data_IF_841032915693
#
_entry.id   IF_841032915693
#
_cell.length_a   1.000
_cell.length_b   1.000
_cell.length_c   1.000
_cell.angle_alpha   90.00
_cell.angle_beta   90.00
_cell.angle_gamma   90.00
#
_symmetry.space_group_name_H-M   'P 1'
#
loop_
_entity.id
_entity.type
_entity.pdbx_description
1 polymer ?
#
# COMPACT_ATOMS: atom_id res chain seq x y z
N UNK A 1 -11.74 12.50 16.05
CA UNK A 1 -12.91 13.52 16.99
C UNK A 1 -13.66 13.19 15.34
N UNK A 2 -15.35 13.20 15.61
CA UNK A 2 -16.03 12.94 14.59
C UNK A 2 -16.32 14.24 13.79
N UNK A 3 -16.49 14.10 12.40
CA UNK A 3 -17.32 15.39 11.79
C UNK A 3 -18.43 15.28 12.01
N UNK A 4 -19.37 16.88 12.31
CA UNK A 4 -20.73 17.26 12.38
C UNK A 4 -21.45 17.43 11.33
N UNK A 5 -22.39 16.95 10.73
CA UNK A 5 -23.05 17.79 9.63
C UNK A 5 -25.08 18.13 9.73
N UNK A 6 -25.13 18.91 9.81
CA UNK A 6 -26.61 19.36 9.26
C UNK A 6 -27.22 19.00 8.30
N UNK A 7 -28.10 18.22 8.49
CA UNK A 7 -28.61 17.78 7.15
C UNK A 7 -30.49 18.25 7.32
N UNK A 8 -30.83 19.61 5.98
CA UNK A 8 -32.39 19.56 5.82
C UNK A 8 -32.65 19.10 4.56
N UNK A 9 -33.46 18.11 4.93
CA UNK A 9 -34.44 17.58 3.43
C UNK A 9 -35.66 17.92 3.61
N UNK A 10 -35.83 18.58 2.02
CA UNK A 10 -37.38 19.12 1.84
C UNK A 10 -37.60 17.83 1.05
N UNK A 11 -39.40 17.77 0.87
CA UNK A 11 -40.04 17.28 0.04
C UNK A 11 -41.34 17.40 -0.17
N UNK A 12 -41.22 17.95 -1.36
CA UNK A 12 -42.46 18.78 -1.89
C UNK A 12 -43.73 17.97 -2.22
N UNK A 13 -44.92 17.86 -2.17
CA UNK A 13 -46.03 16.98 -2.59
C UNK A 13 -46.11 17.49 -3.69
N UNK A 14 -46.00 16.76 -4.90
CA UNK A 14 -46.60 16.83 -6.48
C UNK A 14 -44.96 17.31 -7.38
N UNK A 15 -44.02 17.56 -6.65
CA UNK A 15 -42.63 17.60 -7.29
C UNK A 15 -41.90 16.28 -7.58
N UNK A 16 -41.79 16.18 -9.03
CA UNK A 16 -40.87 15.40 -9.56
C UNK A 16 -39.60 15.41 -10.48
N UNK A 17 -38.72 14.82 -10.03
CA UNK A 17 -37.26 14.85 -10.97
C UNK A 17 -36.44 15.16 -9.59
N UNK A 18 -34.66 15.81 -10.45
CA UNK A 18 -33.48 15.92 -9.04
C UNK A 18 -33.85 17.10 -8.06
N UNK A 19 -33.67 16.98 -6.89
CA UNK A 19 -33.30 18.07 -5.63
C UNK A 19 -32.39 18.88 -6.30
N UNK A 20 -32.59 19.58 -6.03
CA UNK A 20 -31.32 21.17 -6.05
C UNK A 20 -30.60 21.06 -4.44
N UNK A 21 -29.14 20.87 -4.39
CA UNK A 21 -28.35 20.83 -3.49
C UNK A 21 -27.27 21.97 -3.45
N UNK A 22 -27.79 22.08 -1.81
CA UNK A 22 -27.29 23.43 -1.68
C UNK A 22 -26.02 23.61 0.37
N UNK A 23 -25.33 23.66 -0.11
CA UNK A 23 -24.04 23.68 0.92
C UNK A 23 -23.47 24.82 1.68
N UNK A 24 -23.60 24.56 2.83
CA UNK A 24 -22.39 25.52 3.76
C UNK A 24 -21.39 25.12 4.56
N UNK A 25 -20.45 25.65 4.90
CA UNK A 25 -19.27 25.00 5.82
C UNK A 25 -18.92 25.76 6.49
N UNK A 26 -18.61 25.56 7.90
CA UNK A 26 -18.52 26.13 9.01
C UNK A 26 -17.02 25.68 10.04
N UNK A 27 -15.79 26.13 9.81
CA UNK A 27 -14.81 25.47 10.54
C UNK A 27 -14.84 26.79 11.31
N UNK A 28 -13.93 25.77 12.27
CA UNK A 28 -12.81 26.64 13.42
C UNK A 28 -14.00 26.06 14.58
N UNK A 29 -13.36 26.38 15.84
CA UNK A 29 -13.89 26.73 17.02
C UNK A 29 -14.91 26.28 17.69
N UNK A 30 -15.72 25.58 18.74
CA UNK A 30 -17.00 25.71 18.95
C UNK A 30 -17.26 26.58 19.10
N UNK A 31 -16.83 27.01 20.40
CA UNK A 31 -16.76 28.54 20.79
C UNK A 31 -15.99 29.01 21.38
N UNK A 32 -15.43 30.37 21.11
CA UNK A 32 -14.32 31.64 21.89
C UNK A 32 -14.68 31.34 23.63
N UNK A 33 -13.41 31.76 24.08
CA UNK A 33 -13.53 31.92 25.34
C UNK A 33 -14.59 33.08 25.96
N UNK A 34 -14.52 34.09 25.31
CA UNK A 34 -15.64 35.47 25.91
C UNK A 34 -16.81 34.48 25.13
N UNK A 35 -17.40 33.71 24.71
CA UNK A 35 -18.41 33.15 23.55
C UNK A 35 -19.03 33.79 22.41
N UNK A 36 -18.79 35.00 22.40
CA UNK A 36 -19.08 35.48 21.27
C UNK A 36 -18.53 35.48 19.91
N UNK A 37 -17.82 34.29 19.41
CA UNK A 37 -16.98 33.93 18.35
C UNK A 37 -17.20 32.26 18.21
N UNK A 38 -17.16 31.65 16.99
CA UNK A 38 -16.89 30.22 16.78
C UNK A 38 -18.30 29.83 16.22
N UNK A 39 -18.19 28.33 16.38
CA UNK A 39 -19.62 27.87 15.36
C UNK A 39 -21.04 27.62 16.32
N UNK A 40 -21.63 27.97 17.40
CA UNK A 40 -22.09 28.29 18.33
C UNK A 40 -22.57 29.74 18.20
N UNK A 41 -21.75 30.06 18.57
CA UNK A 41 -22.50 31.77 18.34
C UNK A 41 -23.28 32.14 16.76
N UNK A 42 -22.17 31.76 15.67
CA UNK A 42 -22.86 31.80 14.07
C UNK A 42 -24.06 30.89 14.05
N UNK A 43 -24.09 29.93 14.48
CA UNK A 43 -25.35 28.77 14.26
C UNK A 43 -26.62 29.55 15.11
N UNK A 44 -26.38 30.09 16.42
CA UNK A 44 -27.37 30.61 17.27
C UNK A 44 -27.64 32.31 16.22
N UNK A 45 -27.06 33.04 15.38
CA UNK A 45 -27.64 34.20 14.71
C UNK A 45 -27.79 33.95 13.69
N UNK A 46 -27.56 32.60 12.97
CA UNK A 46 -28.07 32.54 11.25
C UNK A 46 -29.48 31.47 11.42
N UNK A 47 -30.16 31.48 10.45
CA UNK A 47 -31.02 30.43 9.48
C UNK A 47 -30.97 29.77 8.88
N UNK A 48 -31.61 29.46 8.10
CA UNK A 48 -31.68 28.42 6.77
C UNK A 48 -31.48 29.57 5.44
N UNK A 49 -32.30 30.88 6.08
CA UNK A 49 -32.47 32.40 5.41
C UNK A 49 -31.33 32.84 4.88
N UNK A 50 -30.79 33.17 6.21
CA UNK A 50 -29.47 34.15 6.54
C UNK A 50 -28.12 33.32 5.96
N UNK A 51 -28.35 31.91 5.93
CA UNK A 51 -27.01 30.83 5.71
C UNK A 51 -26.29 31.25 4.07
N UNK A 52 -25.06 31.52 4.05
CA UNK A 52 -24.51 31.71 2.53
C UNK A 52 -24.47 30.11 1.93
N UNK A 53 -25.84 30.27 1.57
CA UNK A 53 -25.70 28.65 0.86
C UNK A 53 -24.89 28.82 -0.70
N UNK A 54 -24.17 27.72 -1.22
CA UNK A 54 -23.72 27.81 -2.65
C UNK A 54 -24.30 26.25 -3.11
N UNK A 55 -25.00 26.37 -3.88
CA UNK A 55 -25.93 25.72 -4.87
C UNK A 55 -24.52 24.62 -5.60
N UNK A 56 -24.37 23.38 -4.99
CA UNK A 56 -23.49 22.29 -5.20
C UNK A 56 -24.51 21.01 -6.38
N UNK A 57 -23.80 20.58 -7.42
CA UNK A 57 -23.93 19.61 -8.35
C UNK A 57 -23.63 18.26 -8.06
N UNK A 58 -23.78 17.10 -7.28
CA UNK A 58 -23.30 16.76 -6.80
C UNK A 58 -23.25 15.23 -8.16
N UNK A 59 -22.03 14.75 -8.77
CA UNK A 59 -22.03 13.99 -9.90
C UNK A 59 -21.48 12.49 -9.18
N UNK A 60 -21.36 11.67 -10.07
CA UNK A 60 -20.54 10.71 -10.11
C UNK A 60 -19.43 10.44 -10.17
N UNK A 61 -18.62 9.41 -9.73
CA UNK A 61 -18.99 8.36 -9.08
C UNK A 61 -19.52 8.38 -7.35
N UNK A 62 -19.07 9.79 -7.36
CA UNK A 62 -19.26 9.58 -5.16
C UNK A 62 -20.26 10.30 -5.04
N UNK A 63 -20.80 11.17 -6.18
CA UNK A 63 -22.23 12.67 -5.22
C UNK A 63 -21.86 12.82 -3.87
N UNK A 64 -20.38 13.86 -4.03
CA UNK A 64 -19.82 14.20 -2.67
C UNK A 64 -20.77 15.66 -2.56
N UNK A 65 -21.44 15.73 -1.13
CA UNK A 65 -21.86 16.94 -0.73
C UNK A 65 -20.97 18.24 -0.39
N UNK A 66 -20.29 18.45 -1.15
CA UNK A 66 -19.25 19.92 -0.78
C UNK A 66 -18.69 20.55 -2.14
N UNK A 67 -18.35 21.65 -2.41
CA UNK A 67 -18.18 22.47 -3.38
C UNK A 67 -16.65 21.67 -3.58
N UNK A 68 -16.95 21.32 -5.16
CA UNK A 68 -15.31 20.60 -5.95
C UNK A 68 -15.30 21.59 -7.47
N UNK A 69 -13.83 21.58 -7.66
CA UNK A 69 -13.33 22.41 -8.69
C UNK A 69 -13.65 21.66 -9.99
N UNK A 70 -14.54 21.61 -10.41
CA UNK A 70 -14.97 20.79 -11.97
C UNK A 70 -14.02 20.19 -12.76
N UNK A 71 -13.30 21.49 -12.98
CA UNK A 71 -12.24 21.47 -14.23
C UNK A 71 -11.24 19.91 -13.32
N UNK A 72 -10.63 20.46 -12.16
CA UNK A 72 -9.77 19.29 -11.56
C UNK A 72 -10.71 18.12 -11.35
N UNK A 73 -11.71 18.06 -11.26
CA UNK A 73 -12.42 16.62 -11.09
C UNK A 73 -12.12 16.07 -12.69
N UNK A 74 -12.90 16.76 -13.25
CA UNK A 74 -12.70 15.67 -15.06
C UNK A 74 -11.45 15.40 -15.62
N UNK A 75 -10.45 16.35 -14.92
CA UNK A 75 -9.14 16.14 -15.36
C UNK A 75 -8.54 14.84 -14.55
N UNK A 76 -8.57 14.81 -13.53
CA UNK A 76 -8.48 13.37 -12.55
C UNK A 76 -8.92 12.55 -13.09
N UNK A 77 -10.55 12.47 -12.93
CA UNK A 77 -11.15 11.14 -13.64
C UNK A 77 -10.82 10.93 -15.16
N UNK A 78 -10.45 11.49 -16.19
CA UNK A 78 -9.97 11.08 -17.64
C UNK A 78 -8.48 10.41 -17.28
N UNK A 79 -7.85 10.21 -16.15
CA UNK A 79 -6.99 9.28 -15.79
C UNK A 79 -7.08 8.63 -15.74
N UNK A 80 -6.51 7.33 -15.74
CA UNK A 80 -6.41 5.71 -15.59
C UNK A 80 -6.03 5.45 -14.40
N UNK A 81 -7.27 4.80 -13.77
CA UNK A 81 -7.39 4.35 -12.56
C UNK A 81 -6.41 3.00 -12.41
N UNK A 82 -5.57 3.08 -10.95
CA UNK A 82 -4.75 1.69 -10.90
C UNK A 82 -5.22 0.50 -11.37
N UNK A 83 -6.17 0.18 -10.62
CA UNK A 83 -6.98 -0.61 -10.63
C UNK A 83 -7.48 -1.47 -12.41
N UNK A 84 -7.80 -0.28 -13.04
CA UNK A 84 -7.77 -0.37 -14.24
C UNK A 84 -6.29 -0.61 -15.27
N UNK A 85 -5.49 0.03 -14.90
CA UNK A 85 -4.02 -0.58 -15.12
C UNK A 85 -3.90 -1.77 -14.97
N UNK A 86 -3.56 -2.03 -13.91
CA UNK A 86 -3.35 -3.53 -13.13
C UNK A 86 -4.57 -4.46 -12.42
N UNK A 87 -5.16 -5.10 -13.55
CA UNK A 87 -6.94 -5.50 -12.98
C UNK A 87 -6.70 -6.70 -12.08
N UNK A 88 -5.08 -7.69 -12.04
CA UNK A 88 -5.15 -8.39 -10.82
C UNK A 88 -4.69 -7.73 -9.61
N UNK A 89 -5.20 -7.75 -8.70
CA UNK A 89 -5.24 -6.87 -6.98
C UNK A 89 -6.00 -7.47 -5.86
N UNK A 90 -5.52 -7.31 -4.79
CA UNK A 90 -6.23 -8.09 -3.78
C UNK A 90 -5.18 -6.90 -2.18
N UNK A 91 -6.05 -7.44 -1.09
CA UNK A 91 -5.60 -6.80 -0.29
C UNK A 91 -4.66 -7.71 0.17
N UNK A 92 -3.77 -7.41 1.30
CA UNK A 92 -2.11 -7.88 1.62
C UNK A 92 -2.66 -8.87 3.03
N UNK A 93 -2.52 -9.99 3.19
CA UNK A 93 -2.34 -11.20 4.50
C UNK A 93 -2.84 -10.09 5.35
N UNK A 94 -4.10 -11.34 5.55
CA UNK A 94 -4.84 -11.28 6.80
C UNK A 94 -4.45 -12.40 7.81
N UNK A 95 -3.62 -12.00 8.80
CA UNK A 95 -3.15 -13.08 10.08
C UNK A 95 -4.39 -12.92 10.97
N UNK A 96 -4.37 -11.98 11.50
CA UNK A 96 -5.49 -11.81 12.78
C UNK A 96 -4.53 -11.97 13.98
N UNK A 97 -3.52 -12.42 13.60
CA UNK A 97 -2.35 -13.06 14.68
C UNK A 97 -1.09 -13.03 14.37
N UNK A 98 -0.59 -11.60 14.19
CA UNK A 98 0.60 -11.43 13.28
C UNK A 98 2.00 -12.22 14.24
N UNK A 99 1.76 -12.00 15.78
CA UNK A 99 2.89 -12.55 16.75
C UNK A 99 2.81 -14.27 16.70
N UNK A 100 2.32 -14.45 15.92
CA UNK A 100 2.00 -16.28 15.92
C UNK A 100 2.58 -16.88 14.54
N UNK A 101 2.54 -15.79 13.65
CA UNK A 101 2.44 -16.17 11.90
C UNK A 101 3.73 -15.50 11.47
N UNK A 102 4.24 -14.13 11.99
CA UNK A 102 5.24 -13.55 11.38
C UNK A 102 5.80 -12.84 12.61
N UNK A 103 7.61 -13.59 11.61
CA UNK A 103 8.65 -13.59 12.41
C UNK A 103 10.15 -12.92 11.90
N UNK A 104 11.10 -12.21 12.86
CA UNK A 104 11.93 -12.11 12.12
C UNK A 104 13.33 -13.02 11.65
N UNK A 105 12.74 -13.93 11.96
CA UNK A 105 14.17 -14.49 11.86
C UNK A 105 13.45 -16.15 11.33
N UNK A 106 13.84 -16.57 9.95
CA UNK A 106 13.17 -18.41 9.81
C UNK A 106 13.64 -19.18 10.98
N UNK A 107 14.33 -19.18 11.63
CA UNK A 107 14.58 -19.96 12.73
C UNK A 107 13.36 -19.92 13.91
N UNK A 108 12.92 -18.69 14.38
CA UNK A 108 12.00 -18.10 15.06
C UNK A 108 10.70 -18.84 14.41
N UNK A 109 10.58 -18.40 13.27
CA UNK A 109 8.99 -18.91 12.36
C UNK A 109 9.34 -20.97 13.16
N UNK A 110 10.04 -21.18 12.39
CA UNK A 110 10.21 -22.58 12.22
C UNK A 110 10.25 -23.24 13.67
N UNK A 111 10.72 -22.73 14.35
CA UNK A 111 10.54 -23.00 16.48
C UNK A 111 9.28 -22.71 16.94
N UNK A 112 8.45 -21.69 16.44
CA UNK A 112 6.61 -21.04 16.73
C UNK A 112 6.10 -22.26 16.14
N UNK A 113 5.53 -22.47 14.62
CA UNK A 113 5.06 -23.29 14.00
C UNK A 113 5.57 -24.92 14.49
N UNK A 114 5.98 -25.42 14.77
CA UNK A 114 6.65 -26.69 15.27
C UNK A 114 6.13 -26.51 16.80
N UNK A 115 6.53 -26.19 17.93
CA UNK A 115 5.99 -25.86 19.13
C UNK A 115 4.36 -25.05 18.84
N UNK A 116 3.69 -24.68 18.71
CA UNK A 116 2.60 -24.56 18.12
C UNK A 116 1.79 -25.65 17.39
N UNK A 117 2.06 -26.50 16.72
CA UNK A 117 1.87 -27.34 15.79
C UNK A 117 1.61 -29.07 16.96
N UNK A 118 2.17 -28.67 17.94
CA UNK A 118 2.76 -30.00 18.63
C UNK A 118 1.94 -30.48 20.01
N UNK A 119 1.34 -28.74 20.79
CA UNK A 119 0.59 -28.99 21.91
C UNK A 119 -0.71 -29.10 21.73
N UNK A 120 -1.25 -29.20 22.82
CA UNK A 120 -3.20 -28.76 23.04
C UNK A 120 -3.68 -27.57 22.66
N UNK A 121 -4.70 -27.41 21.99
CA UNK A 121 -5.30 -26.05 21.84
C UNK A 121 -5.52 -25.27 22.97
N UNK A 122 -5.50 -25.75 23.91
CA UNK A 122 -5.85 -24.49 25.41
C UNK A 122 -4.81 -24.36 25.82
N UNK A 123 -3.41 -24.92 26.24
CA UNK A 123 -2.08 -24.89 26.02
C UNK A 123 -1.29 -23.90 24.93
N UNK A 124 -1.67 -23.93 23.57
CA UNK A 124 -0.56 -22.83 22.80
C UNK A 124 -2.10 -21.48 22.54
N UNK A 125 -3.59 -21.48 23.18
CA UNK A 125 -4.01 -20.57 23.52
C UNK A 125 -3.66 -20.28 24.74
N UNK A 126 -3.11 -20.30 25.74
CA UNK A 126 -2.43 -19.80 26.61
C UNK A 126 -0.63 -19.09 26.73
N UNK A 127 -0.26 -20.03 25.87
CA UNK A 127 1.66 -19.80 25.37
C UNK A 127 1.74 -18.77 24.40
N UNK A 128 0.44 -18.60 23.75
CA UNK A 128 0.90 -17.55 22.44
C UNK A 128 -0.05 -16.63 22.77
N UNK A 129 -0.61 -16.32 23.90
CA UNK A 129 -1.56 -15.17 23.99
C UNK A 129 -2.53 -15.25 22.65
N UNK A 130 -3.49 -16.20 22.84
CA UNK A 130 -4.61 -16.31 21.16
C UNK A 130 -5.51 -16.09 22.38
N UNK A 131 -6.27 -15.03 21.64
CA UNK A 131 -8.29 -15.18 21.81
C UNK A 131 -8.79 -16.06 21.74
N UNK A 132 -10.40 -15.65 22.32
CA UNK A 132 -11.39 -16.81 21.63
C UNK A 132 -11.28 -16.82 20.28
N UNK A 133 -11.61 -18.13 19.53
CA UNK A 133 -11.75 -18.36 18.31
C UNK A 133 -12.68 -17.95 17.95
N UNK A 134 -12.54 -17.72 16.55
CA UNK A 134 -13.93 -16.75 15.54
C UNK A 134 -14.63 -17.44 14.49
N UNK A 135 -15.33 -16.94 14.31
CA UNK A 135 -15.85 -17.71 12.33
C UNK A 135 -14.54 -17.79 11.62
N UNK A 136 -13.70 -17.07 11.37
CA UNK A 136 -12.86 -17.15 10.28
C UNK A 136 -11.03 -17.47 10.93
N UNK A 137 -11.60 -17.66 12.23
CA UNK A 137 -10.06 -18.23 12.73
C UNK A 137 -10.00 -18.98 13.59
N UNK A 138 -9.65 -20.54 14.41
CA UNK A 138 -9.72 -21.03 14.81
C UNK A 138 -8.37 -22.29 15.37
N UNK A 139 -7.65 -22.36 16.22
CA UNK A 139 -6.65 -23.06 16.61
C UNK A 139 -6.15 -24.15 15.78
N UNK A 140 -7.30 -25.20 16.18
CA UNK A 140 -7.49 -26.84 15.15
C UNK A 140 -7.32 -26.24 13.91
N UNK A 141 -7.73 -25.43 13.39
CA UNK A 141 -7.40 -25.27 11.58
C UNK A 141 -6.54 -24.47 11.44
N UNK A 142 -5.63 -23.77 12.24
CA UNK A 142 -4.40 -23.24 11.73
C UNK A 142 -3.45 -24.35 12.15
N UNK A 143 -3.69 -25.62 13.52
CA UNK A 143 -2.79 -26.49 13.17
C UNK A 143 -2.99 -27.35 12.57
N UNK A 144 -4.02 -27.95 11.99
CA UNK A 144 -4.61 -28.69 10.63
C UNK A 144 -4.07 -28.59 9.46
N UNK A 145 -3.99 -27.28 9.20
CA UNK A 145 -3.36 -26.50 7.86
C UNK A 145 -1.92 -26.37 8.00
N UNK A 146 -1.00 -25.88 9.35
CA UNK A 146 0.15 -26.72 9.12
C UNK A 146 0.38 -28.11 9.14
N UNK A 147 0.04 -28.96 9.32
CA UNK A 147 -0.15 -30.77 9.79
C UNK A 147 -0.30 -30.76 8.04
N UNK A 148 -1.18 -30.78 7.74
CA UNK A 148 -1.28 -31.07 5.85
C UNK A 148 0.09 -30.59 5.43
N UNK A 149 0.61 -29.82 5.11
CA UNK A 149 1.81 -29.51 5.00
C UNK A 149 3.22 -29.81 4.92
N UNK A 150 2.88 -30.94 6.39
CA UNK A 150 4.12 -31.31 6.86
C UNK A 150 5.02 -30.86 6.88
N UNK A 151 4.82 -29.57 7.54
CA UNK A 151 6.13 -28.97 8.09
C UNK A 151 7.40 -28.66 7.34
N UNK A 152 7.32 -29.05 6.32
CA UNK A 152 8.54 -29.26 5.38
C UNK A 152 9.57 -28.24 5.16
N UNK A 153 8.84 -27.02 5.39
CA UNK A 153 9.78 -26.16 5.33
C UNK A 153 9.19 -25.23 3.63
N UNK A 154 9.19 -25.79 2.70
CA UNK A 154 8.50 -24.90 1.46
C UNK A 154 7.98 -24.03 1.25
N UNK A 155 7.30 -23.65 2.48
CA UNK A 155 6.13 -22.38 2.68
C UNK A 155 6.50 -21.49 3.33
N UNK A 156 7.59 -21.61 3.98
CA UNK A 156 8.70 -20.46 4.70
C UNK A 156 9.24 -18.95 3.47
N UNK A 157 8.01 -18.29 3.86
CA UNK A 157 8.45 -16.84 2.58
C UNK A 157 8.77 -15.90 3.65
N UNK A 158 9.07 -14.93 2.66
CA UNK A 158 9.59 -13.47 3.02
C UNK A 158 8.14 -12.43 2.93
N UNK A 159 7.85 -11.55 3.75
CA UNK A 159 6.43 -10.70 3.93
C UNK A 159 7.37 -9.54 3.96
N UNK A 160 6.89 -8.08 3.26
CA UNK A 160 6.90 -7.12 3.26
C UNK A 160 5.96 -6.90 5.07
N UNK A 161 6.70 -6.97 5.82
CA UNK A 161 5.76 -6.39 7.28
C UNK A 161 5.80 -5.18 7.13
N UNK A 162 6.18 -3.93 6.94
CA UNK A 162 6.39 -2.64 7.02
C UNK A 162 7.81 -2.34 5.95
N UNK A 163 7.30 -0.89 5.39
CA UNK A 163 8.15 -0.39 4.48
C UNK A 163 9.57 -1.06 5.35
N UNK A 164 10.48 -0.97 4.49
CA UNK A 164 12.33 -1.77 4.82
C UNK A 164 12.05 -3.01 6.16
N UNK A 165 11.40 -3.28 6.51
CA UNK A 165 10.73 -4.25 7.40
C UNK A 165 9.99 -5.29 6.94
N UNK A 166 10.97 -6.39 6.60
CA UNK A 166 10.91 -7.58 5.85
C UNK A 166 11.41 -8.67 7.11
N UNK A 167 10.13 -9.99 7.13
CA UNK A 167 10.16 -11.07 8.08
C UNK A 167 9.70 -12.46 7.11
N UNK A 168 9.46 -12.92 8.35
CA UNK A 168 9.24 -14.31 7.47
C UNK A 168 7.74 -15.04 8.15
N UNK A 169 7.39 -15.67 7.27
CA UNK A 169 5.80 -16.48 7.61
C UNK A 169 5.79 -17.82 7.13
N UNK A 170 5.06 -17.90 7.33
CA UNK A 170 4.81 -19.91 6.73
C UNK A 170 3.26 -19.94 5.81
N UNK A 171 3.46 -19.53 4.63
CA UNK A 171 2.37 -19.01 3.67
C UNK A 171 1.73 -20.21 3.26
N UNK A 172 0.61 -21.20 3.46
CA UNK A 172 -0.04 -22.19 3.12
C UNK A 172 -1.01 -22.34 1.95
N UNK A 173 -1.24 -20.58 1.92
CA UNK A 173 -2.70 -19.88 0.45
C UNK A 173 -3.83 -20.26 1.40
N UNK A 174 -4.05 -20.99 2.06
CA UNK A 174 -5.22 -21.69 2.62
C UNK A 174 -6.29 -20.82 3.62
N UNK A 175 -7.23 -20.08 3.36
CA UNK A 175 -8.26 -19.36 4.14
C UNK A 175 -8.83 -20.16 5.58
N UNK A 176 -8.73 -19.32 6.79
CA UNK A 176 -8.97 -20.05 7.72
C UNK A 176 -8.14 -21.19 8.17
N UNK A 177 -6.98 -20.89 7.64
CA UNK A 177 -5.67 -21.79 8.45
C UNK A 177 -4.84 -21.04 8.99
N UNK A 178 -3.33 -21.37 9.26
CA UNK A 178 -2.29 -20.62 9.53
C UNK A 178 -2.61 -19.05 9.40
N UNK A 179 -3.16 -18.62 8.27
CA UNK A 179 -3.32 -17.36 8.12
C UNK A 179 -5.09 -17.25 8.12
N UNK A 180 -5.81 -16.14 8.67
CA UNK A 180 -7.16 -15.94 8.27
C UNK A 180 -7.55 -15.59 6.99
N UNK A 181 -7.29 -14.72 6.36
CA UNK A 181 -6.97 -14.72 4.78
C UNK A 181 -5.57 -14.17 4.18
N UNK A 182 -4.98 -15.34 3.38
CA UNK A 182 -4.11 -15.40 2.50
C UNK A 182 -3.98 -14.65 1.42
N UNK A 183 -5.42 -14.66 0.71
CA UNK A 183 -5.22 -13.54 -0.51
C UNK A 183 -4.47 -14.97 -1.98
N UNK A 184 -4.34 -15.95 -1.78
CA UNK A 184 -3.88 -16.56 -2.53
C UNK A 184 -4.00 -16.28 -4.22
N UNK A 185 -5.00 -15.71 -4.79
CA UNK A 185 -5.62 -15.03 -5.73
C UNK A 185 -4.45 -14.29 -6.47
N UNK A 186 -3.72 -13.32 -5.88
CA UNK A 186 -2.75 -12.51 -5.90
C UNK A 186 -1.21 -12.54 -5.31
N UNK A 187 -1.24 -13.55 -4.03
CA UNK A 187 0.16 -13.31 -3.34
C UNK A 187 1.26 -14.86 -4.13
N UNK A 188 0.58 -15.77 -4.76
CA UNK A 188 1.40 -16.73 -5.14
C UNK A 188 1.62 -16.07 -6.45
N UNK A 189 1.61 -15.30 -7.06
CA UNK A 189 2.81 -14.22 -7.86
C UNK A 189 3.74 -13.45 -7.79
N UNK A 190 3.98 -12.94 -6.28
CA UNK A 190 4.99 -13.02 -5.27
C UNK A 190 5.89 -14.22 -4.97
N UNK A 191 5.30 -15.47 -5.03
CA UNK A 191 5.56 -16.53 -4.58
C UNK A 191 6.53 -17.51 -6.13
N UNK A 192 5.66 -16.93 -7.36
CA UNK A 192 6.02 -17.91 -8.48
C UNK A 192 7.25 -17.78 -9.12
N UNK A 193 7.96 -16.94 -8.55
CA UNK A 193 8.90 -16.01 -9.37
C UNK A 193 9.69 -14.50 -9.25
N UNK A 194 10.68 -13.97 -9.64
CA UNK A 194 10.99 -12.72 -9.82
C UNK A 194 9.38 -11.52 -10.14
N UNK A 195 9.12 -11.32 -9.26
CA UNK A 195 7.92 -9.82 -9.09
C UNK A 195 8.40 -8.96 -8.68
N UNK A 196 7.36 -7.66 -9.45
CA UNK A 196 7.75 -6.30 -9.07
C UNK A 196 5.88 -5.86 -8.55
N UNK A 197 5.95 -5.62 -7.14
CA UNK A 197 4.30 -5.14 -6.52
C UNK A 197 4.28 -3.81 -6.48
N UNK A 198 3.26 -2.86 -6.49
CA UNK A 198 3.09 -1.57 -6.28
C UNK A 198 2.15 -1.98 -5.27
N UNK A 199 2.41 -1.27 -3.89
CA UNK A 199 1.64 -1.44 -2.57
C UNK A 199 1.13 -0.16 -2.90
N UNK A 200 -0.31 -0.03 -2.70
CA UNK A 200 -1.03 0.89 -1.50
C UNK A 200 -2.42 0.83 -1.05
N UNK A 201 -3.58 2.10 -0.67
CA UNK A 201 -4.62 2.30 -0.26
C UNK A 201 -5.29 2.81 -1.04
N UNK A 202 -6.86 2.11 -0.90
CA UNK A 202 -7.93 2.90 -1.38
C UNK A 202 -8.19 3.98 -0.71
N UNK A 203 -8.50 4.29 0.54
CA UNK A 203 -8.92 5.20 1.04
C UNK A 203 -7.71 5.83 1.98
N UNK A 204 -7.67 6.79 2.73
CA UNK A 204 -6.77 7.77 4.02
C UNK A 204 -7.26 8.15 4.80
N UNK A 205 -7.07 7.17 5.76
CA UNK A 205 -8.07 7.91 7.06
C UNK A 205 -7.12 8.65 8.10
N UNK A 206 -6.01 8.88 7.78
CA UNK A 206 -4.85 9.96 8.38
C UNK A 206 -4.77 10.96 8.01
N UNK A 207 -4.66 12.01 8.69
CA UNK A 207 -4.48 13.18 8.62
C UNK A 207 -3.28 14.05 7.58
N UNK A 208 -2.81 14.27 6.54
CA UNK A 208 -1.95 14.90 6.06
C UNK A 208 -1.61 14.71 4.69
N UNK A 209 -0.71 14.38 3.92
CA UNK A 209 -0.24 14.39 2.48
C UNK A 209 -0.16 12.67 1.84
N UNK A 210 -0.94 12.20 1.21
CA UNK A 210 -0.91 11.06 0.49
C UNK A 210 0.21 10.55 0.07
N UNK A 211 1.38 9.55 1.19
CA UNK A 211 2.68 8.98 1.25
C UNK A 211 2.41 7.54 0.97
N UNK A 212 1.79 6.95 0.84
CA UNK A 212 1.40 5.71 1.33
C UNK A 212 1.29 4.57 -0.52
N UNK A 213 2.54 4.85 -0.74
CA UNK A 213 2.77 4.32 -2.14
C UNK A 213 4.62 3.55 -1.58
N UNK A 214 4.28 2.31 -1.90
CA UNK A 214 5.22 1.22 -1.96
C UNK A 214 5.68 0.39 -2.75
N UNK A 215 7.00 -0.07 -3.46
CA UNK A 215 6.77 -1.36 -3.95
C UNK A 215 7.89 -2.53 -3.69
N UNK A 216 7.64 -3.42 -3.50
CA UNK A 216 8.49 -4.70 -3.16
C UNK A 216 8.32 -5.99 -4.08
N UNK A 217 9.08 -7.19 -3.77
CA UNK A 217 9.27 -8.39 -4.21
C UNK A 217 9.08 -9.50 -3.83
N UNK A 218 8.06 -9.02 -2.48
CA UNK A 218 7.28 -10.12 -1.22
C UNK A 218 6.13 -10.28 -1.10
N UNK A 219 5.61 -11.34 -0.61
CA UNK A 219 4.39 -11.02 0.23
C UNK A 219 4.16 -9.45 0.54
N UNK A 220 2.71 -9.45 1.11
CA UNK A 220 2.65 -7.98 1.86
C UNK A 220 1.33 -8.27 3.13
N UNK A 221 1.26 -7.70 3.93
CA UNK A 221 0.70 -7.68 4.63
C UNK A 221 -0.42 -6.69 4.62
N UNK A 222 -1.99 -6.89 5.13
CA UNK A 222 -2.85 -5.92 5.10
C UNK A 222 -2.57 -4.38 5.47
N UNK A 223 -2.03 -4.25 6.21
CA UNK A 223 -1.49 -2.84 7.26
C UNK A 223 0.53 -3.02 6.70
N UNK A 224 0.69 -3.00 5.59
CA UNK A 224 2.27 -2.99 5.41
C UNK A 224 2.59 -1.30 5.09
N UNK A 225 1.82 -0.75 4.23
CA UNK A 225 2.24 0.94 3.94
C UNK A 225 1.65 1.70 4.74
N UNK A 226 0.74 0.88 5.89
CA UNK A 226 -0.55 2.42 6.79
C UNK A 226 -0.93 0.81 7.79
N UNK A 227 -0.32 1.58 9.02
CA UNK A 227 -1.36 1.02 10.03
C UNK A 227 -2.65 1.05 10.31
N UNK A 228 -3.47 2.27 9.57
CA UNK A 228 -4.17 2.71 9.58
C UNK A 228 -5.40 2.23 8.48
N UNK A 229 -4.94 2.13 7.23
CA UNK A 229 -5.88 2.25 6.05
C UNK A 229 -5.42 -0.01 5.82
N UNK A 230 -6.28 -0.51 4.86
CA UNK A 230 -5.96 -1.49 3.97
C UNK A 230 -5.18 -0.95 3.20
N UNK A 231 -4.17 -1.85 2.87
CA UNK A 231 -3.21 -1.91 1.97
C UNK A 231 -3.47 -3.02 0.79
N UNK A 232 -3.03 -2.47 -0.49
CA UNK A 232 -3.16 -3.81 -1.47
C UNK A 232 -2.27 -3.78 -2.34
N UNK A 233 -2.08 -4.98 -3.06
CA UNK A 233 -0.66 -5.03 -3.93
C UNK A 233 -1.32 -5.43 -5.11
N UNK A 234 -0.87 -4.88 -6.02
CA UNK A 234 -0.57 -4.70 -7.59
C UNK A 234 0.80 -5.56 -8.12
N UNK A 235 0.36 -6.69 -8.48
CA UNK A 235 2.19 -7.54 -8.46
C UNK A 235 2.10 -6.86 -10.57
N UNK A 236 3.38 -6.93 -11.20
CA UNK A 236 3.65 -6.56 -12.37
C UNK A 236 3.33 -7.40 -13.42
N UNK A 237 4.04 -8.68 -13.19
CA UNK A 237 3.26 -10.22 -13.48
C UNK A 237 2.37 -11.05 -12.68
N UNK A 238 1.58 -11.51 -13.78
CA UNK A 238 0.96 -12.66 -13.66
C UNK A 238 1.41 -14.34 -13.72
N UNK A 239 1.44 -14.78 -13.01
CA UNK A 239 2.72 -16.15 -13.52
C UNK A 239 1.10 -16.75 -13.78
N UNK A 240 1.20 -18.45 -15.11
CA UNK A 240 0.11 -19.10 -14.99
C UNK A 240 0.45 -19.78 -14.25
N UNK A 241 -1.10 -20.32 -13.78
CA UNK A 241 -1.09 -22.04 -13.36
C UNK A 241 -0.46 -23.00 -14.04
N UNK A 242 0.47 -23.98 -12.64
CA UNK A 242 1.31 -24.98 -13.56
C UNK A 242 0.25 -25.74 -13.82
N UNK A 243 -0.07 -26.77 -15.32
CA UNK A 243 -0.51 -27.34 -15.54
C UNK A 243 -0.44 -28.58 -14.68
N UNK A 244 -1.22 -28.96 -14.33
CA UNK A 244 -1.38 -30.12 -13.13
C UNK A 244 -1.59 -31.48 -14.73
N UNK A 245 0.21 -31.88 -14.45
CA UNK A 245 -0.12 -33.23 -14.89
C UNK A 245 -0.08 -34.10 -13.92
N UNK A 246 -1.25 -34.65 -14.02
CA UNK A 246 -1.79 -35.73 -12.73
C UNK A 246 -0.58 -36.38 -12.35
N UNK A 247 0.52 -36.89 -12.33
CA UNK A 247 1.43 -37.59 -11.38
C UNK A 247 1.56 -38.07 -9.99
N UNK A 248 0.26 -38.25 -9.10
CA UNK A 248 0.72 -39.26 -8.02
C UNK A 248 0.95 -38.57 -6.92
N UNK A 249 1.59 -37.41 -6.77
CA UNK A 249 2.37 -36.56 -5.54
C UNK A 249 1.90 -34.98 -5.56
N UNK A 250 1.14 -34.78 -4.29
CA UNK A 250 0.94 -33.12 -4.18
C UNK A 250 2.70 -32.67 -3.57
N UNK A 251 2.95 -31.83 -4.82
CA UNK A 251 4.30 -31.41 -4.85
C UNK A 251 4.27 -29.89 -5.33
N UNK A 252 4.22 -29.16 -4.48
CA UNK A 252 4.23 -27.49 -4.93
C UNK A 252 5.86 -27.03 -4.95
N UNK A 253 6.15 -27.90 -6.58
CA UNK A 253 7.64 -27.39 -6.40
C UNK A 253 7.42 -26.53 -7.90
N UNK A 254 7.28 -24.64 -7.71
CA UNK A 254 6.69 -24.86 -8.61
C UNK A 254 8.17 -23.77 -9.36
N UNK A 255 9.21 -25.03 -10.24
CA UNK A 255 9.72 -24.92 -11.42
C UNK A 255 9.12 -23.98 -12.38
N UNK A 256 9.15 -22.77 -12.22
CA UNK A 256 8.66 -21.83 -13.62
C UNK A 256 9.87 -21.28 -14.48
N UNK A 257 9.91 -21.86 -16.08
CA UNK A 257 10.78 -21.12 -16.88
C UNK A 257 10.40 -19.61 -16.92
N UNK A 258 11.36 -18.82 -16.53
CA UNK A 258 11.04 -17.29 -15.88
C UNK A 258 10.33 -16.76 -17.12
N UNK A 259 10.35 -16.91 -18.46
CA UNK A 259 9.95 -16.04 -19.33
C UNK A 259 9.04 -16.86 -20.49
N UNK A 260 8.65 -18.22 -20.14
CA UNK A 260 7.53 -18.55 -20.74
C UNK A 260 6.15 -18.77 -19.96
N UNK A 261 6.01 -18.35 -18.97
CA UNK A 261 4.96 -18.76 -17.59
C UNK A 261 4.42 -17.48 -16.99
N UNK A 262 4.73 -16.44 -17.37
CA UNK A 262 4.71 -15.20 -16.97
C UNK A 262 3.62 -13.96 -17.94
N UNK A 263 3.26 -13.24 -17.68
CA UNK A 263 2.89 -11.93 -18.46
C UNK A 263 2.00 -10.83 -18.07
N UNK A 264 2.43 -9.38 -18.54
CA UNK A 264 2.20 -8.46 -17.55
C UNK A 264 0.75 -8.18 -17.26
N UNK A 265 0.30 -7.96 -16.04
CA UNK A 265 -1.13 -7.77 -15.46
C UNK A 265 -0.85 -5.94 -16.10
N UNK A 266 -0.93 -5.91 -17.00
CA UNK A 266 -1.19 -4.38 -17.58
C UNK A 266 -2.46 -4.61 -18.67
N UNK A 267 -3.92 -3.71 -18.41
CA UNK A 267 -4.79 -3.73 -19.44
C UNK A 267 -4.32 -3.39 -20.78
N UNK A 268 -4.99 -4.07 -21.46
CA UNK A 268 -4.20 -4.24 -23.34
C UNK A 268 -5.18 -2.27 -23.51
N UNK A 269 -6.08 -1.86 -23.35
CA UNK A 269 -6.41 -0.87 -23.83
C UNK A 269 -5.36 0.36 -23.56
N UNK A 270 -4.95 0.14 -21.96
CA UNK A 270 -4.02 1.20 -20.99
C UNK A 270 -2.71 1.02 -22.19
N UNK A 271 -2.63 -0.27 -22.69
CA UNK A 271 -1.11 -0.38 -23.56
C UNK A 271 -1.22 0.31 -24.70
N UNK A 272 -2.25 0.32 -25.47
CA UNK A 272 -2.44 0.82 -26.49
C UNK A 272 -2.70 2.03 -26.66
N UNK A 273 -3.33 2.86 -25.93
CA UNK A 273 -3.31 4.33 -25.59
C UNK A 273 -1.97 4.63 -25.32
N UNK A 274 -1.29 4.30 -24.41
CA UNK A 274 0.34 4.45 -24.06
C UNK A 274 1.16 4.42 -25.15
N UNK A 275 1.23 3.63 -26.18
CA UNK A 275 1.76 2.89 -27.30
C UNK A 275 1.80 4.15 -28.80
N UNK A 276 -0.02 4.58 -28.68
CA UNK A 276 -0.51 5.65 -29.42
C UNK A 276 0.38 7.02 -29.12
N UNK A 277 0.07 7.24 -27.76
CA UNK A 277 0.34 9.16 -27.28
C UNK A 277 1.78 9.04 -27.46
N UNK A 278 2.91 7.84 -27.20
CA UNK A 278 4.47 8.01 -26.90
C UNK A 278 4.60 7.59 -28.37
N UNK A 279 4.22 7.03 -29.52
CA UNK A 279 4.34 6.84 -30.45
C UNK A 279 5.70 5.01 -30.48
N UNK A 280 5.19 4.23 -29.46
CA UNK A 280 6.47 3.63 -29.15
C UNK A 280 6.09 2.29 -29.12
N UNK A 281 6.56 1.21 -29.27
CA UNK A 281 6.34 -0.38 -29.67
C UNK A 281 6.30 -1.10 -27.55
N UNK A 282 5.33 -1.75 -27.76
CA UNK A 282 5.16 -2.49 -26.38
C UNK A 282 6.25 -3.95 -26.82
N UNK A 283 7.47 -4.38 -25.34
CA UNK A 283 7.57 -5.58 -25.00
C UNK A 283 7.09 -5.97 -24.36
N UNK A 284 6.97 -7.27 -24.06
CA UNK A 284 6.09 -8.58 -23.04
C UNK A 284 7.16 -8.29 -21.73
N UNK A 285 8.29 -8.26 -21.89
CA UNK A 285 9.62 -8.38 -20.49
C UNK A 285 10.48 -7.41 -20.46
N UNK A 286 10.85 -6.96 -19.12
CA UNK A 286 11.76 -6.36 -18.79
C UNK A 286 11.55 -4.69 -19.19
N UNK A 287 12.42 -3.82 -19.20
CA UNK A 287 12.99 -2.93 -20.00
C UNK A 287 13.13 -2.75 -21.06
N UNK A 288 12.04 -1.86 -22.09
CA UNK A 288 12.75 -1.40 -23.32
C UNK A 288 13.90 -0.60 -23.21
N UNK A 289 14.07 0.09 -24.72
CA UNK A 289 15.27 0.94 -24.84
C UNK A 289 15.23 2.20 -24.54
N UNK A 290 13.76 2.37 -24.69
CA UNK A 290 12.95 4.02 -24.00
C UNK A 290 12.84 4.38 -25.40
N UNK A 291 13.31 4.05 -26.50
CA UNK A 291 13.87 4.94 -27.94
C UNK A 291 12.69 4.36 -29.00
N UNK A 292 12.47 2.99 -29.16
CA UNK A 292 11.58 2.31 -29.99
C UNK A 292 10.75 1.37 -29.21
N UNK A 293 11.14 0.96 -28.07
CA UNK A 293 10.85 0.07 -27.25
C UNK A 293 10.26 0.27 -25.59
N UNK A 294 9.00 0.11 -25.08
CA UNK A 294 9.15 0.02 -24.06
C UNK A 294 8.33 -1.31 -23.16
N UNK A 295 8.90 -1.56 -22.02
CA UNK A 295 8.78 -2.73 -21.14
C UNK A 295 7.67 -2.51 -20.23
N UNK A 296 7.32 -3.81 -19.49
CA UNK A 296 6.36 -3.70 -18.01
C UNK A 296 7.04 -2.96 -16.76
N UNK A 297 8.47 -2.46 -17.16
CA UNK A 297 8.81 -2.30 -15.62
C UNK A 297 9.28 -1.08 -15.97
N UNK A 298 9.32 -0.21 -17.47
CA UNK A 298 9.35 1.03 -17.29
C UNK A 298 7.92 2.09 -16.91
N UNK A 299 6.99 1.29 -17.49
CA UNK A 299 5.58 1.49 -17.18
C UNK A 299 5.56 1.58 -15.40
N UNK A 300 5.99 0.35 -15.28
CA UNK A 300 5.86 0.92 -13.11
C UNK A 300 6.62 1.66 -12.61
N UNK A 301 8.12 2.09 -13.31
CA UNK A 301 8.53 2.83 -13.17
C UNK A 301 8.25 4.61 -13.13
N UNK A 302 7.15 4.26 -14.11
CA UNK A 302 6.63 5.96 -14.77
C UNK A 302 5.38 5.56 -13.51
N UNK A 303 4.64 4.55 -13.42
CA UNK A 303 3.38 5.02 -12.32
C UNK A 303 3.78 5.21 -10.94
N UNK A 304 4.78 4.83 -10.44
CA UNK A 304 6.00 4.95 -9.43
C UNK A 304 6.12 6.14 -9.19
N UNK A 305 6.68 7.09 -10.37
CA UNK A 305 7.07 8.16 -10.29
C UNK A 305 6.34 9.68 -10.16
N UNK A 306 4.79 9.03 -10.71
CA UNK A 306 4.03 9.80 -10.60
C UNK A 306 3.25 10.00 -9.32
N UNK A 307 3.17 8.84 -8.89
CA UNK A 307 3.09 8.37 -7.26
C UNK A 307 3.77 8.92 -6.42
N UNK A 308 4.97 9.25 -6.59
CA UNK A 308 6.08 10.19 -6.00
C UNK A 308 6.18 11.78 -5.98
N UNK A 309 5.14 11.87 -7.00
CA UNK A 309 5.40 13.56 -7.24
C UNK A 309 4.07 14.17 -6.43
N UNK A 310 5.25 15.60 -5.72
CA UNK A 310 4.70 16.28 -5.02
C UNK A 310 3.83 16.80 -5.57
N UNK A 311 4.01 17.28 -6.71
CA UNK A 311 3.00 17.82 -7.18
C UNK A 311 1.91 17.58 -7.16
N UNK A 312 1.76 15.92 -7.95
CA UNK A 312 0.79 15.13 -7.89
C UNK A 312 -0.08 14.92 -6.95
N UNK A 313 0.49 14.42 -5.64
CA UNK A 313 0.19 14.63 -4.31
C UNK A 313 -0.64 15.74 -4.05
N UNK A 314 -0.15 16.87 -3.93
CA UNK A 314 -1.21 18.25 -3.32
C UNK A 314 -1.91 18.22 -4.13
N UNK A 315 -1.61 18.34 -6.06
CA UNK A 315 -3.03 18.61 -6.17
C UNK A 315 -4.18 17.93 -6.58
N UNK A 316 -4.21 16.49 -6.39
CA UNK A 316 -5.08 15.67 -6.27
C UNK A 316 -5.37 14.67 -4.76
N UNK A 317 -4.83 15.90 -3.34
CA UNK A 317 -4.78 15.58 -2.36
C UNK A 317 -6.32 15.18 -1.78
N UNK A 318 -7.61 15.79 -2.58
CA UNK A 318 -8.98 15.62 -2.13
C UNK A 318 -9.34 13.77 -3.09
N UNK A 319 -8.94 13.93 -3.75
CA UNK A 319 -9.25 12.32 -4.73
C UNK A 319 -8.94 11.25 -3.79
N UNK A 320 -7.41 11.24 -3.81
CA UNK A 320 -6.21 10.06 -3.55
C UNK A 320 -6.91 10.16 -1.89
N UNK A 321 -7.84 11.11 -1.43
CA UNK A 321 -8.26 10.52 0.01
C UNK A 321 -9.11 9.46 0.00
N UNK A 322 -10.31 9.01 -0.90
CA UNK A 322 -10.91 8.86 -1.20
C UNK A 322 -11.18 7.87 -2.17
N UNK A 323 -10.63 7.81 -2.89
CA UNK A 323 -10.22 6.65 -4.06
C UNK A 323 -8.83 6.37 -4.19
N UNK A 324 -8.64 5.06 -4.83
CA UNK A 324 -7.43 4.80 -5.46
C UNK A 324 -6.82 6.14 -6.26
N UNK A 325 -5.46 5.73 -6.92
CA UNK A 325 -4.65 6.70 -7.44
C UNK A 325 -5.17 6.69 -8.81
N UNK A 326 -5.02 7.54 -9.48
CA UNK A 326 -5.14 7.43 -10.85
C UNK A 326 -3.58 8.35 -11.25
N UNK A 327 -3.26 7.67 -12.96
CA UNK A 327 -1.75 7.85 -13.49
C UNK A 327 -2.62 8.78 -14.77
N UNK A 328 -2.24 9.59 -15.22
CA UNK A 328 -2.22 10.51 -15.65
C UNK A 328 -0.96 10.62 -16.58
N UNK A 329 -1.71 9.82 -18.38
CA UNK A 329 -0.46 9.24 -19.22
C UNK A 329 -0.24 10.24 -20.28
N UNK A 330 1.05 10.77 -20.16
CA UNK A 330 1.54 11.87 -21.10
C UNK A 330 2.14 11.85 -22.33
N UNK A 331 1.71 12.34 -23.52
CA UNK A 331 2.25 12.08 -24.60
C UNK A 331 4.10 12.81 -25.31
N UNK A 332 4.37 13.27 -24.10
CA UNK A 332 5.71 13.61 -23.67
C UNK A 332 6.56 12.39 -23.63
N UNK A 333 6.95 12.33 -24.69
CA UNK A 333 8.43 10.93 -24.57
C UNK A 333 9.67 11.68 -23.50
N UNK A 334 9.90 12.42 -23.88
CA UNK A 334 11.12 13.47 -22.60
C UNK A 334 10.66 12.82 -21.41
N UNK A 335 9.48 14.32 -20.86
CA UNK A 335 8.88 13.91 -19.80
C UNK A 335 8.31 12.32 -19.36
N UNK A 336 7.94 11.43 -20.01
CA UNK A 336 8.03 9.84 -19.60
C UNK A 336 9.25 8.99 -19.50
N UNK A 337 10.51 9.53 -20.18
CA UNK A 337 11.44 9.11 -19.96
C UNK A 337 12.06 9.42 -19.33
N UNK A 338 12.06 10.48 -18.72
CA UNK A 338 12.80 11.11 -17.62
C UNK A 338 11.79 10.93 -15.91
N UNK A 339 10.70 10.59 -15.74
CA UNK A 339 9.55 10.07 -15.15
C UNK A 339 9.81 8.14 -14.58
N UNK A 340 10.04 7.99 -15.93
CA UNK A 340 10.58 6.31 -15.98
C UNK A 340 11.86 5.63 -15.17
N UNK A 341 12.86 6.81 -15.21
CA UNK A 341 14.35 6.86 -15.09
C UNK A 341 14.60 7.39 -13.49
N UNK A 342 13.64 8.44 -13.35
CA UNK A 342 13.55 8.61 -11.24
C UNK A 342 12.77 6.94 -10.95
N UNK A 343 11.80 7.03 -11.75
CA UNK A 343 10.91 5.95 -10.82
C UNK A 343 11.75 4.46 -10.72
N UNK A 344 12.61 4.09 -11.48
CA UNK A 344 13.58 2.90 -11.62
C UNK A 344 14.41 3.19 -10.48
N UNK A 345 15.25 4.90 -10.07
CA UNK A 345 16.02 5.21 -8.96
C UNK A 345 15.05 4.50 -7.63
N UNK A 346 13.70 5.39 -7.76
CA UNK A 346 13.24 5.02 -6.46
C UNK A 346 13.16 3.50 -5.98
N UNK A 347 12.18 2.61 -7.20
CA UNK A 347 12.10 1.70 -7.05
C UNK A 347 13.42 0.87 -6.35
N UNK A 348 14.23 0.75 -6.92
CA UNK A 348 15.48 0.27 -6.65
C UNK A 348 16.57 0.71 -5.24
N UNK A 349 16.07 2.05 -4.57
CA UNK A 349 16.20 2.80 -3.76
C UNK A 349 15.42 1.89 -2.21
N UNK A 350 14.03 1.58 -2.82
CA UNK A 350 13.11 1.21 -1.91
C UNK A 350 13.02 -0.35 -1.44
N UNK A 351 13.91 -1.42 -2.61
CA UNK A 351 13.92 -2.36 -2.57
C UNK A 351 15.42 -2.72 -1.74
N UNK A 352 16.10 -1.84 -1.73
CA UNK A 352 17.60 -1.40 -0.91
C UNK A 352 18.68 -2.03 -2.23
N UNK A 353 18.39 -2.24 -3.29
CA UNK A 353 19.26 -2.69 -4.84
C UNK A 353 19.74 -1.81 -5.26
N UNK A 354 19.55 -0.03 -4.96
CA UNK A 354 20.41 0.70 -5.41
C UNK A 354 22.15 1.16 -5.15
N UNK A 355 22.88 1.13 -5.82
CA UNK A 355 24.38 1.40 -5.79
C UNK A 355 24.67 2.43 -5.67
N UNK A 356 23.90 3.64 -4.83
CA UNK A 356 23.66 4.84 -4.03
C UNK A 356 23.81 4.19 -2.71
N UNK A 357 23.15 3.58 -1.90
CA UNK A 357 23.16 3.02 -0.90
C UNK A 357 24.76 2.51 0.18
N UNK A 358 25.36 2.39 -1.05
CA UNK A 358 26.62 2.26 -1.14
C UNK A 358 28.19 2.99 -0.03
N UNK A 359 26.98 4.57 -0.78
CA UNK A 359 28.13 5.62 -0.16
C UNK A 359 26.52 6.48 0.53
N UNK A 360 26.25 5.82 1.71
CA UNK A 360 25.20 7.14 2.63
C UNK A 360 26.09 7.61 3.51
N UNK A 361 25.62 8.77 4.10
CA UNK A 361 25.72 9.33 5.46
C UNK A 361 25.17 9.17 6.90
N UNK A 362 24.37 7.53 6.70
CA UNK A 362 23.48 7.16 7.42
C UNK A 362 24.82 5.99 7.99
N UNK A 363 25.06 6.36 9.32
CA UNK A 363 25.57 5.00 9.80
C UNK A 363 25.14 4.80 11.32
N UNK A 364 25.82 3.54 11.57
CA UNK A 364 25.62 3.21 13.05
C UNK A 364 26.98 4.25 13.98
N UNK A 365 26.54 4.98 14.69
CA UNK A 365 27.90 6.07 15.52
C UNK A 365 28.68 4.84 16.39
N UNK A 366 28.47 3.57 16.83
CA UNK A 366 29.25 2.98 17.38
C UNK A 366 29.27 1.69 16.50
N UNK A 367 29.77 1.07 15.72
CA UNK A 367 30.31 -0.10 15.04
C UNK A 367 30.67 -1.37 16.48
N UNK A 368 30.12 -2.29 16.58
CA UNK A 368 29.97 -3.06 17.75
C UNK A 368 30.91 -4.43 16.47
N UNK A 369 32.08 -5.01 17.30
CA UNK A 369 32.76 -5.50 16.67
C UNK A 369 32.01 -6.97 16.09
N UNK A 370 30.97 -7.36 17.37
CA UNK A 370 29.99 -8.40 17.29
C UNK A 370 28.63 -8.44 17.41
N UNK A 371 28.45 -8.40 15.99
CA UNK A 371 26.70 -9.40 15.38
C UNK A 371 25.44 -8.33 15.52
N UNK A 372 25.57 -7.52 16.65
CA UNK A 372 24.14 -6.51 16.88
C UNK A 372 24.49 -5.06 16.74
N UNK A 373 23.91 -4.46 15.65
CA UNK A 373 23.68 -2.78 15.39
C UNK A 373 22.61 -3.25 15.72
N UNK A 374 21.84 -2.08 16.86
CA UNK A 374 21.13 -2.26 17.53
C UNK A 374 20.29 -0.58 17.44
N UNK A 375 19.63 -0.67 16.93
CA UNK A 375 18.84 0.85 16.76
C UNK A 375 18.00 0.77 18.13
N UNK A 376 18.33 1.71 18.54
CA UNK A 376 17.56 2.18 20.20
C UNK A 376 16.17 2.83 19.82
N UNK A 377 15.61 2.83 21.00
CA UNK A 377 14.03 3.38 21.23
C UNK A 377 14.16 5.16 20.86
N UNK A 378 13.87 5.55 19.60
CA UNK A 378 13.64 6.88 19.45
C UNK A 378 14.77 7.34 18.31
N UNK A 379 15.45 6.19 17.71
CA UNK A 379 16.50 6.26 16.46
C UNK A 379 15.62 5.26 15.55
N UNK A 380 15.56 5.88 14.19
CA UNK A 380 16.76 6.69 13.86
C UNK A 380 16.67 8.14 13.98
N UNK A 381 17.29 8.68 14.36
CA UNK A 381 17.64 10.35 14.61
C UNK A 381 18.68 11.15 13.32
N UNK A 382 17.78 12.38 13.22
CA UNK A 382 18.69 13.31 12.64
C UNK A 382 18.94 14.17 13.45
N UNK A 383 20.24 14.48 13.55
CA UNK A 383 21.54 15.29 14.16
C UNK A 383 21.82 16.34 13.31
N UNK A 384 21.36 17.61 13.54
CA UNK A 384 21.47 18.77 12.47
C UNK A 384 23.33 19.43 12.95
N UNK A 385 24.10 20.17 11.60
CA UNK A 385 25.15 20.73 11.75
C UNK A 385 25.37 21.28 13.55
N UNK A 386 26.50 21.08 14.53
CA UNK A 386 26.99 21.48 15.37
C UNK A 386 25.80 20.82 16.32
N UNK A 387 24.69 19.91 16.18
CA UNK A 387 24.62 19.25 17.17
C UNK A 387 25.93 17.86 17.91
N UNK A 388 25.97 17.53 18.96
CA UNK A 388 26.88 16.39 19.92
C UNK A 388 26.77 15.53 19.06
N UNK A 389 27.51 14.68 18.42
CA UNK A 389 27.56 13.22 17.64
C UNK A 389 27.74 12.44 19.29
N UNK A 390 26.29 11.23 19.34
CA UNK A 390 26.13 10.23 20.09
C UNK A 390 27.70 9.01 20.03
N UNK A 391 28.26 9.28 21.48
CA UNK A 391 29.38 8.31 21.67
C UNK A 391 30.64 9.30 21.79
N UNK A 392 31.05 10.15 20.73
CA UNK A 392 32.11 11.30 20.77
C UNK A 392 31.81 12.60 21.98
N UNK A 393 30.78 12.82 21.37
CA UNK A 393 30.10 14.19 22.17
C UNK A 393 30.57 15.72 21.27
N UNK A 394 31.14 15.04 20.16
CA UNK A 394 31.83 16.30 19.03
C UNK A 394 30.72 16.84 17.92
N UNK A 395 30.33 18.37 18.08
CA UNK A 395 30.22 18.87 17.33
C UNK A 395 30.06 18.04 15.49
N UNK A 396 28.63 17.63 15.14
CA UNK A 396 28.46 16.97 13.52
C UNK A 396 29.09 18.16 12.61
N UNK A 397 29.73 17.48 11.89
CA UNK A 397 30.35 18.94 10.94
C UNK A 397 29.12 19.28 9.56
N UNK A 398 28.26 18.20 9.52
CA UNK A 398 27.42 18.13 8.46
C UNK A 398 25.84 17.55 8.86
N UNK A 399 24.61 17.54 8.61
CA UNK A 399 23.99 16.94 9.08
C UNK A 399 23.70 15.42 9.14
N UNK A 400 23.37 14.48 9.89
CA UNK A 400 23.42 12.86 9.89
C UNK A 400 22.27 12.75 10.98
N UNK A 401 22.25 11.33 10.02
CA UNK A 401 20.70 10.41 10.65
C UNK A 401 21.79 9.59 11.34
N UNK A 402 21.97 9.46 12.74
CA UNK A 402 22.57 7.91 13.44
C UNK A 402 21.17 6.89 13.76
N UNK A 403 21.39 5.97 13.37
CA UNK A 403 20.57 5.00 13.96
C UNK A 403 21.21 4.18 15.08
#
# INVERSE_FOLDING_TARGET
QQGVAIGIFVKEPGKDGLARVFHSELWGIRKSKDGRSGKYPYLSSNDVYKTAWTEIFPEKPMYLFKPEEKKLRLEYYSSWLITDIMPLNSVGIVTARDKLTIHLSKRELIKTIKDFSSIPDETAREKFGLGKDSKDWKISLAKADLKKDKLCGKNISELLYRPFDLRYTYYTGNSSGFHCRPRPEVMRHMLAGDNLGICTVRNKEISGHFEHVFCTKNLIQHHTVSLKEVNYLFPLYIYKEPKNEINGQNNLELKYDELKNRYPNLNPDFLKEIEQKLKISFIQYGNGDLKQTLGPEDIFNFIYAVFHSATYRKRYAEFLKIDFPRVPVTSNMKLFRELASKGDQLVKLHLLESTLLKNTAVAYPVRRKEEEDIVEKGYPKFLAPGEPEPGTGKPVTKGRVYI
#
